data_IF_245575889219
#
_entry.id   IF_245575889219
#
_cell.length_a   1.000
_cell.length_b   1.000
_cell.length_c   1.000
_cell.angle_alpha   90.00
_cell.angle_beta   90.00
_cell.angle_gamma   90.00
#
_symmetry.space_group_name_H-M   'P 1'
#
loop_
_entity.id
_entity.type
_entity.pdbx_description
1 polymer ?
#
# COMPACT_ATOMS: atom_id res chain seq x y z
N UNK A 1 14.57 29.41 -15.34
CA UNK A 1 15.06 28.92 -13.90
C UNK A 1 13.84 27.69 -13.61
N UNK A 2 14.46 26.12 -13.87
CA UNK A 2 13.82 24.87 -13.97
C UNK A 2 13.86 24.67 -12.51
N UNK A 3 12.33 24.05 -12.37
CA UNK A 3 12.13 23.52 -11.27
C UNK A 3 13.02 22.19 -11.27
N UNK A 4 13.05 22.36 -9.71
CA UNK A 4 14.27 20.86 -9.17
C UNK A 4 13.12 19.53 -10.06
N UNK A 5 13.76 18.50 -10.44
CA UNK A 5 13.15 17.53 -10.74
C UNK A 5 12.71 16.74 -9.70
N UNK A 6 11.59 16.37 -9.28
CA UNK A 6 11.01 14.97 -8.11
C UNK A 6 12.25 14.19 -8.36
N UNK A 7 13.33 14.03 -7.35
CA UNK A 7 13.47 12.72 -7.53
C UNK A 7 12.66 11.31 -7.65
N UNK A 8 12.99 10.52 -8.60
CA UNK A 8 11.86 9.40 -9.23
C UNK A 8 12.50 8.35 -7.65
N UNK A 9 11.64 7.71 -6.85
CA UNK A 9 12.26 6.76 -6.19
C UNK A 9 12.98 5.43 -6.59
N UNK A 10 12.27 4.69 -8.00
CA UNK A 10 12.96 3.90 -8.77
C UNK A 10 13.97 4.01 -9.30
N UNK A 11 14.63 4.74 -9.30
CA UNK A 11 15.66 5.28 -9.97
C UNK A 11 16.60 6.10 -9.44
N UNK A 12 18.43 4.92 -9.68
CA UNK A 12 19.32 5.39 -8.94
C UNK A 12 20.03 6.39 -9.74
N UNK A 13 21.15 7.12 -9.08
CA UNK A 13 21.55 8.47 -9.36
C UNK A 13 22.35 8.07 -11.03
N UNK A 14 22.48 6.88 -12.08
CA UNK A 14 23.14 6.32 -12.89
C UNK A 14 21.84 6.03 -13.92
N UNK A 15 20.64 6.54 -13.36
CA UNK A 15 19.49 5.81 -14.34
C UNK A 15 18.55 4.35 -13.90
N UNK A 16 19.44 3.85 -13.16
CA UNK A 16 19.44 2.54 -13.32
C UNK A 16 17.70 2.83 -12.27
N UNK A 17 16.87 1.60 -12.86
CA UNK A 17 15.94 0.85 -11.57
C UNK A 17 16.34 0.34 -10.85
N UNK A 18 15.83 0.51 -9.24
CA UNK A 18 16.15 -0.20 -8.33
C UNK A 18 14.37 -0.03 -7.29
N UNK A 19 14.55 -1.01 -6.73
CA UNK A 19 13.72 -1.49 -5.47
C UNK A 19 13.86 -0.36 -4.39
N UNK A 20 13.35 0.18 -3.55
CA UNK A 20 13.30 1.35 -2.60
C UNK A 20 13.39 0.52 -1.88
N UNK A 21 14.72 0.98 -0.74
CA UNK A 21 14.48 0.47 0.70
C UNK A 21 13.51 0.95 1.52
N UNK A 22 12.76 -0.24 1.86
CA UNK A 22 11.79 1.24 2.89
C UNK A 22 11.90 0.17 4.91
N UNK A 23 13.10 -0.51 5.15
CA UNK A 23 13.56 -0.66 5.92
C UNK A 23 13.14 -0.03 7.53
N UNK A 24 13.65 0.98 7.18
CA UNK A 24 13.26 2.38 8.39
C UNK A 24 11.76 3.28 8.01
N UNK A 25 11.08 2.71 7.58
CA UNK A 25 9.82 3.13 7.18
C UNK A 25 8.98 2.03 8.80
N UNK A 26 7.79 2.45 8.95
CA UNK A 26 7.02 1.97 9.87
C UNK A 26 6.31 1.63 9.37
N UNK A 27 6.04 0.10 10.03
CA UNK A 27 4.72 -1.02 9.52
C UNK A 27 3.14 -0.03 10.13
N UNK A 28 2.67 0.23 9.17
CA UNK A 28 0.84 0.69 9.19
C UNK A 28 0.31 -0.07 8.69
N UNK A 29 -1.43 0.19 8.75
CA UNK A 29 -2.24 -0.64 8.31
C UNK A 29 -2.79 0.64 6.93
N UNK A 30 -2.83 -0.20 6.08
CA UNK A 30 -2.45 0.17 4.49
C UNK A 30 -3.95 -0.44 3.34
N UNK A 31 -4.94 0.29 2.52
CA UNK A 31 -5.39 -0.11 1.86
C UNK A 31 -5.60 0.50 0.90
N UNK A 32 -5.79 -0.02 -0.31
CA UNK A 32 -6.24 0.21 -1.82
C UNK A 32 -7.50 -0.19 -2.25
N UNK A 33 -7.82 0.65 -2.97
CA UNK A 33 -9.28 -0.05 -3.74
C UNK A 33 -8.97 0.74 -5.31
N UNK A 34 -8.93 -0.10 -6.42
CA UNK A 34 -8.75 0.19 -7.68
C UNK A 34 -10.23 -0.34 -8.39
N UNK A 35 -10.31 0.24 -10.05
CA UNK A 35 -11.18 -0.67 -10.90
C UNK A 35 -10.88 -0.60 -11.93
N UNK A 36 -11.76 -1.13 -12.70
CA UNK A 36 -11.63 -1.30 -14.02
C UNK A 36 -12.88 -1.51 -14.56
N UNK A 37 -12.85 -1.54 -16.09
CA UNK A 37 -14.52 -1.87 -16.72
C UNK A 37 -14.08 -3.06 -18.13
N UNK A 38 -14.68 -4.02 -17.99
CA UNK A 38 -14.56 -5.16 -19.53
C UNK A 38 -15.89 -4.32 -20.37
N UNK A 39 -15.67 -3.91 -21.14
CA UNK A 39 -16.87 -3.34 -22.23
C UNK A 39 -17.26 -4.73 -23.82
N UNK A 40 -18.01 -4.88 -23.70
CA UNK A 40 -18.61 -5.76 -24.08
C UNK A 40 -20.06 -5.25 -24.81
N UNK A 41 -20.89 -6.57 -25.24
CA UNK A 41 -22.37 -6.28 -26.06
C UNK A 41 -23.22 -6.37 -24.67
N UNK A 42 -24.13 -5.99 -24.80
CA UNK A 42 -25.84 -6.31 -24.01
C UNK A 42 -25.95 -7.77 -24.17
N UNK A 43 -26.06 -8.65 -25.02
CA UNK A 43 -26.05 -10.17 -25.23
C UNK A 43 -24.94 -10.78 -24.23
N UNK A 44 -23.68 -10.51 -24.33
CA UNK A 44 -22.49 -11.15 -23.32
C UNK A 44 -23.05 -10.67 -21.75
N UNK A 45 -23.45 -9.42 -21.47
CA UNK A 45 -23.63 -9.55 -20.29
C UNK A 45 -25.01 -10.56 -20.00
N UNK A 46 -26.32 -10.26 -20.62
CA UNK A 46 -27.41 -11.04 -20.52
C UNK A 46 -26.63 -12.67 -20.22
N UNK A 47 -26.16 -12.91 -21.41
CA UNK A 47 -25.33 -14.59 -21.09
C UNK A 47 -24.68 -15.02 -19.34
N UNK A 48 -23.61 -13.60 -19.27
CA UNK A 48 -23.13 -13.88 -17.81
C UNK A 48 -23.89 -13.80 -16.69
N UNK A 49 -25.35 -13.09 -16.89
CA UNK A 49 -26.02 -12.71 -16.00
C UNK A 49 -26.91 -14.20 -15.99
N UNK A 50 -27.21 -14.79 -17.16
CA UNK A 50 -28.51 -16.28 -16.93
C UNK A 50 -27.40 -17.32 -17.05
N UNK A 51 -26.23 -17.30 -17.01
CA UNK A 51 -25.40 -18.27 -16.49
C UNK A 51 -25.37 -19.58 -18.09
N UNK A 52 -25.68 -18.55 -18.94
CA UNK A 52 -25.71 -19.01 -20.60
C UNK A 52 -24.12 -18.94 -20.76
N UNK A 53 -22.98 -19.09 -20.33
CA UNK A 53 -22.09 -19.02 -21.00
C UNK A 53 -21.28 -20.48 -21.11
N UNK A 54 -20.87 -20.84 -22.59
CA UNK A 54 -19.89 -22.17 -22.45
C UNK A 54 -18.71 -22.59 -21.56
N UNK A 55 -18.09 -21.17 -21.28
CA UNK A 55 -16.94 -21.51 -20.78
C UNK A 55 -17.69 -22.37 -19.10
N UNK A 56 -19.26 -21.48 -18.27
CA UNK A 56 -19.72 -21.83 -16.92
C UNK A 56 -19.44 -20.02 -16.32
N UNK A 57 -19.42 -20.09 -14.61
CA UNK A 57 -19.25 -18.79 -14.09
C UNK A 57 -18.13 -18.06 -14.57
N UNK A 58 -18.28 -17.10 -15.28
CA UNK A 58 -17.05 -16.01 -15.50
C UNK A 58 -17.29 -15.25 -14.07
N UNK A 59 -17.90 -15.00 -13.50
CA UNK A 59 -17.71 -13.68 -12.31
C UNK A 59 -16.66 -14.43 -10.96
N UNK A 60 -17.62 -16.03 -11.02
CA UNK A 60 -16.59 -16.36 -10.16
C UNK A 60 -15.19 -17.08 -10.41
N UNK A 61 -15.05 -17.42 -11.75
CA UNK A 61 -13.60 -17.42 -12.36
C UNK A 61 -12.79 -16.16 -11.91
N UNK A 62 -12.72 -15.07 -12.67
CA UNK A 62 -12.46 -13.94 -12.57
C UNK A 62 -12.59 -13.36 -11.35
N UNK A 63 -12.84 -13.46 -9.83
CA UNK A 63 -13.10 -13.33 -8.85
C UNK A 63 -11.74 -14.29 -8.30
N UNK A 64 -11.42 -15.40 -8.71
CA UNK A 64 -10.73 -15.71 -7.99
C UNK A 64 -8.94 -15.61 -8.96
N UNK A 65 -9.58 -15.42 -9.77
CA UNK A 65 -8.08 -14.31 -10.94
C UNK A 65 -7.85 -13.32 -10.38
N UNK A 66 -8.74 -12.25 -9.85
CA UNK A 66 -7.79 -11.52 -9.17
C UNK A 66 -7.81 -11.76 -7.87
N UNK A 67 -8.18 -12.11 -7.30
CA UNK A 67 -7.36 -12.84 -5.60
C UNK A 67 -6.12 -13.29 -6.15
N UNK A 68 -5.85 -13.67 -6.54
CA UNK A 68 -4.42 -14.66 -7.52
C UNK A 68 -3.91 -13.77 -7.60
N UNK A 69 -4.26 -12.98 -8.84
CA UNK A 69 -3.63 -11.94 -8.85
C UNK A 69 -2.80 -11.07 -8.20
N UNK A 70 -3.57 -10.75 -7.05
CA UNK A 70 -3.19 -9.57 -6.38
C UNK A 70 -1.89 -10.23 -5.48
N UNK A 71 -2.14 -11.99 -4.75
CA UNK A 71 -1.00 -12.25 -4.46
C UNK A 71 0.38 -12.93 -5.42
N UNK A 72 0.46 -12.66 -6.72
CA UNK A 72 1.11 -12.55 -7.49
C UNK A 72 1.63 -11.41 -8.33
N UNK A 73 1.23 -10.48 -7.39
CA UNK A 73 1.85 -8.80 -7.70
C UNK A 73 3.57 -8.34 -7.90
N UNK A 74 4.32 -9.68 -7.12
CA UNK A 74 5.65 -9.09 -7.09
C UNK A 74 6.45 -10.06 -7.93
N UNK A 75 5.48 -11.09 -8.37
CA UNK A 75 6.15 -11.77 -9.02
C UNK A 75 6.10 -11.01 -10.67
N UNK A 76 5.06 -10.48 -10.92
CA UNK A 76 4.44 -9.55 -12.48
C UNK A 76 4.97 -8.54 -12.40
N UNK A 77 5.30 -7.25 -11.26
CA UNK A 77 5.92 -6.21 -11.28
C UNK A 77 7.13 -5.88 -10.90
N UNK A 78 8.51 -5.90 -11.63
CA UNK A 78 10.05 -5.80 -11.09
C UNK A 78 10.33 -5.45 -9.50
N UNK A 79 9.65 -3.79 -9.52
CA UNK A 79 10.55 -3.53 -8.74
C UNK A 79 9.06 -3.26 -7.11
N UNK A 80 8.07 -3.90 -7.12
CA UNK A 80 7.38 -4.08 -6.05
C UNK A 80 8.23 -5.37 -4.85
N UNK A 81 8.21 -4.52 -3.78
CA UNK A 81 7.61 -5.74 -2.78
C UNK A 81 7.21 -6.44 -2.45
N UNK A 82 7.81 -7.85 -2.04
CA UNK A 82 7.24 -8.56 -1.34
C UNK A 82 6.19 -8.47 -0.03
N UNK A 83 5.14 -8.49 0.00
CA UNK A 83 3.73 -7.95 0.89
C UNK A 83 2.61 -8.89 1.42
N UNK A 84 2.82 -9.21 2.94
CA UNK A 84 1.93 -10.24 3.23
C UNK A 84 0.69 -9.79 3.34
N UNK A 85 -0.18 -9.94 2.33
CA UNK A 85 -1.66 -9.28 2.07
C UNK A 85 -2.55 -10.01 3.60
N UNK A 86 -3.20 -9.41 3.74
CA UNK A 86 -4.04 -9.82 4.57
C UNK A 86 -5.50 -9.45 4.48
N UNK A 87 -5.97 -8.88 3.50
CA UNK A 87 -7.21 -8.94 2.57
C UNK A 87 -6.91 -8.87 0.86
N UNK A 88 -7.87 -9.38 0.22
CA UNK A 88 -8.02 -9.45 -1.26
C UNK A 88 -9.60 -9.38 -1.36
N UNK A 89 -10.23 -8.40 -1.90
CA UNK A 89 -12.00 -8.03 -2.04
C UNK A 89 -11.95 -7.69 -4.07
N UNK A 90 -12.77 -9.05 -4.79
CA UNK A 90 -12.89 -8.22 -5.95
C UNK A 90 -14.21 -8.08 -5.78
N UNK A 91 -15.17 -7.35 -6.94
CA UNK A 91 -16.65 -7.44 -6.93
C UNK A 91 -16.80 -6.74 -8.47
N UNK A 92 -17.73 -7.36 -8.47
CA UNK A 92 -18.45 -7.08 -9.65
C UNK A 92 -19.75 -6.39 -10.36
N UNK A 93 -19.59 -5.24 -10.48
CA UNK A 93 -21.22 -4.62 -11.33
C UNK A 93 -21.59 -4.75 -12.74
N UNK A 94 -22.78 -5.52 -12.91
CA UNK A 94 -23.62 -5.53 -14.52
C UNK A 94 -24.23 -4.35 -14.74
N UNK A 95 -23.08 -4.04 -16.15
CA UNK A 95 -23.99 -2.80 -16.81
C UNK A 95 -24.22 -3.07 -18.22
N UNK A 96 -25.23 -2.06 -18.59
CA UNK A 96 -25.51 -2.77 -19.89
C UNK A 96 -24.82 -2.99 -21.12
N UNK A 97 -23.91 -2.61 -21.29
CA UNK A 97 -22.90 -3.32 -22.34
C UNK A 97 -21.32 -3.45 -21.70
N UNK A 98 -21.49 -3.86 -20.24
CA UNK A 98 -20.04 -3.82 -19.77
C UNK A 98 -19.83 -4.81 -18.09
N UNK A 99 -19.15 -4.87 -17.81
CA UNK A 99 -18.75 -5.37 -16.22
C UNK A 99 -17.97 -4.29 -15.84
N UNK A 100 -17.57 -3.96 -14.86
CA UNK A 100 -17.30 -2.92 -13.62
C UNK A 100 -16.74 -3.83 -12.96
N UNK A 101 -15.38 -3.56 -12.92
CA UNK A 101 -14.94 -4.36 -11.53
C UNK A 101 -14.34 -3.41 -10.58
N UNK A 102 -14.10 -3.82 -8.81
CA UNK A 102 -13.73 -3.21 -8.18
C UNK A 102 -12.75 -3.94 -7.32
N UNK A 103 -11.64 -3.60 -6.95
CA UNK A 103 -10.60 -4.90 -6.60
C UNK A 103 -9.90 -3.81 -5.49
N UNK A 104 -9.63 -4.62 -4.28
CA UNK A 104 -9.55 -3.77 -3.13
C UNK A 104 -8.38 -4.95 -2.11
N UNK A 105 -7.42 -4.27 -2.02
CA UNK A 105 -6.27 -4.92 -0.96
C UNK A 105 -5.98 -4.07 0.23
N UNK A 106 -5.86 -5.18 1.38
CA UNK A 106 -4.92 -4.65 2.20
C UNK A 106 -3.82 -5.50 2.93
N UNK A 107 -2.84 -4.55 3.79
CA UNK A 107 -2.02 -5.19 4.77
C UNK A 107 -1.84 -4.32 5.49
N UNK A 108 -0.68 -4.55 6.22
CA UNK A 108 -0.02 -3.82 7.62
C UNK A 108 1.14 -3.90 7.29
N UNK A 109 2.19 -3.01 6.50
CA UNK A 109 3.33 -3.27 6.03
C UNK A 109 4.15 -1.23 5.79
N UNK A 110 5.22 -1.61 5.35
CA UNK A 110 5.82 -0.74 5.15
C UNK A 110 5.94 0.15 3.92
N UNK A 111 5.27 -0.48 2.69
CA UNK A 111 4.80 0.22 1.34
C UNK A 111 3.29 -0.13 1.60
N UNK A 112 2.89 0.82 0.53
CA UNK A 112 1.37 0.49 -0.13
C UNK A 112 1.07 -0.47 -0.92
N UNK A 113 -0.14 -0.66 -1.07
CA UNK A 113 -0.48 -1.48 -1.78
C UNK A 113 -1.81 -1.77 -3.12
N UNK A 114 -1.04 -0.33 -3.57
CA UNK A 114 -1.90 0.25 -4.82
C UNK A 114 -1.95 -0.82 -5.97
N UNK A 115 -0.33 -1.51 -6.36
CA UNK A 115 -0.33 -2.21 -7.26
C UNK A 115 -1.00 -3.29 -7.46
N UNK A 116 -1.17 -4.35 -5.98
CA UNK A 116 -1.93 -5.36 -5.07
C UNK A 116 -3.63 -4.88 -6.22
N UNK A 117 -4.48 -3.74 -6.07
CA UNK A 117 -5.45 -3.64 -6.24
C UNK A 117 -5.32 -3.61 -7.95
N UNK A 118 -4.76 -2.96 -8.29
CA UNK A 118 -4.97 -2.86 -9.52
C UNK A 118 -4.38 -3.83 -10.41
N UNK A 119 -3.41 -4.71 -10.18
CA UNK A 119 -3.38 -6.40 -10.33
C UNK A 119 -4.21 -7.01 -10.56
N UNK A 120 -4.80 -7.02 -9.19
CA UNK A 120 -6.19 -7.89 -9.08
C UNK A 120 -7.31 -7.72 -9.95
N UNK A 121 -7.36 -6.34 -10.61
CA UNK A 121 -8.77 -5.54 -11.20
C UNK A 121 -8.49 -5.91 -12.94
N UNK A 122 -6.87 -6.15 -13.23
CA UNK A 122 -6.45 -6.62 -13.98
C UNK A 122 -6.32 -7.43 -15.06
N UNK A 123 -6.31 -8.62 -13.39
CA UNK A 123 -6.35 -10.45 -14.36
C UNK A 123 -7.77 -10.40 -14.17
N UNK A 124 -8.29 -10.17 -12.70
CA UNK A 124 -10.06 -10.39 -13.39
C UNK A 124 -10.66 -9.74 -14.52
N UNK A 125 -9.98 -8.87 -14.87
CA UNK A 125 -10.84 -8.11 -16.60
C UNK A 125 -9.50 -9.12 -17.52
N UNK A 126 -8.94 -9.61 -17.85
CA UNK A 126 -8.49 -10.97 -18.58
C UNK A 126 -9.06 -11.99 -18.24
N UNK A 127 -9.41 -12.31 -17.03
CA UNK A 127 -10.13 -13.68 -16.65
C UNK A 127 -11.32 -13.70 -17.15
N UNK A 128 -12.08 -12.05 -17.24
CA UNK A 128 -13.29 -12.38 -17.70
C UNK A 128 -13.46 -11.94 -19.53
N UNK A 129 -12.34 -11.43 -20.51
CA UNK A 129 -11.94 -11.76 -21.24
C UNK A 129 -11.97 -13.01 -21.90
N UNK A 130 -11.09 -13.95 -21.25
CA UNK A 130 -10.74 -15.39 -21.61
C UNK A 130 -12.23 -15.80 -21.53
N UNK A 131 -13.13 -15.93 -20.84
CA UNK A 131 -14.43 -16.43 -20.93
C UNK A 131 -15.64 -15.49 -21.55
N UNK A 132 -15.39 -14.84 -22.18
CA UNK A 132 -16.61 -14.20 -22.94
C UNK A 132 -16.03 -14.07 -24.42
N UNK A 133 -14.74 -14.42 -24.92
CA UNK A 133 -13.78 -14.01 -26.01
C UNK A 133 -14.21 -14.36 -27.10
N UNK A 134 -15.41 -15.89 -26.66
CA UNK A 134 -15.63 -16.94 -27.39
C UNK A 134 -17.21 -16.53 -28.31
N UNK A 135 -17.73 -15.49 -27.48
CA UNK A 135 -18.92 -14.60 -27.87
C UNK A 135 -18.54 -13.50 -28.18
N UNK A 136 -18.12 -12.54 -27.79
CA UNK A 136 -17.01 -11.40 -28.09
C UNK A 136 -16.10 -10.89 -28.34
N UNK A 137 -15.04 -11.07 -29.01
CA UNK A 137 -13.52 -10.86 -29.37
C UNK A 137 -13.18 -9.75 -29.24
N UNK A 138 -13.82 -8.87 -29.80
CA UNK A 138 -13.81 -7.50 -29.65
C UNK A 138 -13.88 -6.53 -28.02
N UNK A 139 -14.45 -7.55 -27.15
CA UNK A 139 -14.39 -6.91 -25.78
C UNK A 139 -13.20 -6.59 -25.16
N UNK A 140 -13.29 -5.04 -24.88
CA UNK A 140 -11.99 -4.20 -23.96
C UNK A 140 -11.74 -4.20 -22.68
N UNK A 141 -10.47 -4.17 -21.86
CA UNK A 141 -10.48 -3.69 -20.81
C UNK A 141 -10.29 -2.66 -20.49
N UNK A 142 -11.05 -1.90 -20.00
CA UNK A 142 -10.92 -0.08 -19.82
C UNK A 142 -10.34 0.27 -18.83
N UNK A 143 -10.36 1.63 -18.28
CA UNK A 143 -10.37 1.95 -17.19
C UNK A 143 -9.56 1.76 -15.81
N UNK A 144 -8.87 0.72 -16.09
CA UNK A 144 -7.73 0.13 -14.65
C UNK A 144 -7.17 1.22 -14.14
N UNK A 145 -7.57 1.81 -13.19
CA UNK A 145 -7.63 2.89 -12.29
C UNK A 145 -7.49 2.70 -11.02
N UNK A 146 -6.42 3.39 -10.02
CA UNK A 146 -6.78 3.63 -8.64
C UNK A 146 -8.05 4.29 -8.25
N UNK A 147 -8.52 4.07 -7.39
CA UNK A 147 -9.53 4.57 -6.91
C UNK A 147 -9.49 5.23 -5.87
N UNK A 148 -9.11 5.11 -4.52
CA UNK A 148 -8.44 5.06 -3.37
C UNK A 148 -7.10 4.35 -3.19
N UNK A 149 -6.66 5.52 -1.65
CA UNK A 149 -5.18 4.48 -1.06
C UNK A 149 -5.47 4.79 0.29
N UNK A 150 -4.97 4.37 1.55
CA UNK A 150 -4.94 4.80 3.01
C UNK A 150 -3.96 4.24 3.43
N UNK A 151 -3.36 4.99 4.17
CA UNK A 151 -2.15 4.60 5.48
C UNK A 151 -0.76 5.37 5.30
N UNK A 152 0.33 4.46 5.74
CA UNK A 152 1.34 5.49 5.21
C UNK A 152 1.47 7.14 5.29
N UNK A 153 2.93 7.54 5.22
CA UNK A 153 2.93 8.58 5.12
C UNK A 153 3.01 9.53 4.87
N UNK A 154 1.85 9.00 3.22
CA UNK A 154 1.59 9.77 2.06
C UNK A 154 -0.09 10.25 2.73
N UNK A 155 -0.79 9.40 3.76
CA UNK A 155 -1.88 9.69 4.17
C UNK A 155 -3.32 9.12 3.02
N UNK A 156 -4.55 9.42 3.45
CA UNK A 156 -5.20 8.87 2.25
C UNK A 156 -5.37 9.78 1.08
N UNK A 157 -5.94 9.22 0.08
CA UNK A 157 -5.72 9.96 -1.40
C UNK A 157 -6.91 8.90 -1.85
N UNK A 158 -7.39 9.88 -2.77
CA UNK A 158 -9.15 9.50 -3.19
C UNK A 158 -8.88 10.15 -4.55
N UNK A 159 -9.11 9.64 -5.57
CA UNK A 159 -9.60 10.13 -7.19
C UNK A 159 -10.64 11.08 -7.12
N UNK A 160 -10.35 12.11 -7.51
CA UNK A 160 -11.49 13.05 -7.82
C UNK A 160 -11.36 14.48 -6.41
N UNK A 161 -10.56 13.81 -5.78
CA UNK A 161 -10.86 15.05 -4.59
C UNK A 161 -9.66 15.54 -4.68
N UNK A 162 -9.28 17.08 -4.50
CA UNK A 162 -8.11 17.86 -4.55
C UNK A 162 -7.08 17.13 -3.81
N UNK A 163 -5.84 16.86 -3.98
CA UNK A 163 -4.54 17.20 -3.27
C UNK A 163 -4.51 18.46 -2.31
N UNK A 164 -5.43 18.01 -1.00
CA UNK A 164 -4.54 19.15 -0.05
C UNK A 164 -3.15 19.27 0.31
N UNK A 165 -2.90 20.40 -0.02
CA UNK A 165 -1.54 20.80 -0.22
C UNK A 165 -0.77 20.35 1.90
N UNK A 166 -0.74 18.97 1.59
CA UNK A 166 0.11 18.73 2.66
C UNK A 166 1.37 19.14 2.53
N UNK A 167 1.87 20.16 1.76
CA UNK A 167 3.13 20.44 2.51
C UNK A 167 3.40 22.00 2.89
N UNK A 168 2.29 22.19 4.10
CA UNK A 168 2.14 23.36 4.48
C UNK A 168 2.33 23.07 6.36
N UNK A 169 1.98 21.57 6.48
CA UNK A 169 2.29 21.39 7.94
C UNK A 169 3.47 20.88 8.25
N UNK A 170 4.55 20.49 7.33
CA UNK A 170 5.61 20.18 7.65
C UNK A 170 6.83 21.85 8.30
N UNK A 171 5.82 22.82 7.58
CA UNK A 171 6.84 23.74 7.93
C UNK A 171 6.57 24.94 9.31
N UNK A 172 5.32 24.25 9.77
CA UNK A 172 4.64 24.48 10.67
C UNK A 172 5.27 24.02 12.44
N UNK A 173 5.78 23.10 12.36
CA UNK A 173 5.71 22.20 13.58
C UNK A 173 7.98 22.53 14.05
N UNK A 174 8.32 22.90 12.71
CA UNK A 174 9.91 23.77 12.82
C UNK A 174 10.26 24.91 13.17
N UNK A 175 9.06 25.50 13.04
CA UNK A 175 9.52 27.03 13.46
C UNK A 175 8.97 27.40 15.19
N UNK A 176 7.86 26.41 15.32
CA UNK A 176 7.36 26.59 16.94
C UNK A 176 9.00 26.01 17.66
N UNK A 177 10.03 25.15 17.52
CA UNK A 177 10.84 24.55 18.20
C UNK A 177 12.21 25.43 18.39
N UNK A 178 12.82 26.83 17.87
CA UNK A 178 13.57 27.31 17.65
C UNK A 178 13.56 28.72 18.34
N UNK A 179 12.58 28.94 19.59
CA UNK A 179 13.03 30.46 19.80
C UNK A 179 13.13 30.01 21.52
N UNK A 180 14.32 31.07 22.09
CA UNK A 180 14.60 31.04 23.20
C UNK A 180 15.70 30.09 24.59
N UNK A 181 16.49 30.37 24.51
CA UNK A 181 17.76 30.31 25.03
C UNK A 181 17.98 31.82 25.55
N UNK A 182 17.44 31.66 27.10
CA UNK A 182 18.04 32.83 28.02
C UNK A 182 18.37 32.36 29.36
N UNK A 183 19.21 32.91 30.16
CA UNK A 183 20.21 32.56 30.93
C UNK A 183 19.98 32.88 32.14
N UNK A 184 20.43 32.00 33.44
CA UNK A 184 20.39 32.24 34.84
C UNK A 184 20.67 31.59 35.35
N UNK A 185 21.59 31.18 36.68
CA UNK A 185 20.67 30.28 38.07
C UNK A 185 21.46 28.89 38.19
N UNK A 186 21.60 28.13 38.98
CA UNK A 186 22.18 29.13 40.17
C UNK A 186 22.24 28.15 41.70
N UNK A 187 21.53 26.61 41.46
CA UNK A 187 20.86 26.05 42.63
C UNK A 187 21.56 24.72 42.80
N UNK A 188 21.89 24.39 43.62
CA UNK A 188 22.97 23.19 44.41
C UNK A 188 21.75 22.30 44.41
N UNK A 189 21.89 20.84 45.01
CA UNK A 189 21.33 20.00 45.00
C UNK A 189 22.13 18.55 44.62
N UNK A 190 22.96 17.96 45.22
CA UNK A 190 23.69 16.96 44.81
C UNK A 190 22.33 15.28 45.16
N UNK A 191 22.14 15.16 44.20
CA UNK A 191 21.53 13.48 43.94
C UNK A 191 21.55 12.92 42.65
N UNK A 192 21.95 11.69 42.37
CA UNK A 192 22.51 10.98 41.09
C UNK A 192 20.91 10.68 40.93
N UNK A 193 20.72 10.49 39.19
CA UNK A 193 19.65 10.07 38.58
C UNK A 193 19.30 8.39 39.36
N UNK A 194 20.24 7.83 40.42
CA UNK A 194 19.02 6.20 40.71
C UNK A 194 18.93 6.53 42.18
N UNK A 195 18.74 7.50 42.74
CA UNK A 195 18.29 7.75 43.85
C UNK A 195 18.56 6.71 45.35
N UNK A 196 20.08 6.50 45.45
CA UNK A 196 20.99 6.11 46.75
C UNK A 196 21.82 6.88 46.79
N UNK A 197 21.73 6.97 48.19
CA UNK A 197 22.62 7.87 49.25
C UNK A 197 24.29 6.95 49.28
N UNK A 198 24.72 8.00 48.82
CA UNK A 198 26.55 7.51 49.15
C UNK A 198 26.72 7.53 50.71
N UNK A 199 26.72 6.35 51.54
CA UNK A 199 27.31 6.52 52.68
C UNK A 199 26.50 4.93 53.19
N UNK A 200 27.72 4.01 53.82
CA UNK A 200 27.72 2.69 54.01
C UNK A 200 27.50 1.60 52.80
N UNK A 201 28.40 0.71 52.63
CA UNK A 201 29.61 0.37 53.56
C UNK A 201 29.89 -1.03 52.37
N UNK A 202 31.33 -0.79 52.26
CA UNK A 202 32.46 -2.00 52.15
C UNK A 202 32.35 -2.86 52.95
N UNK A 203 31.83 -4.37 52.33
CA UNK A 203 32.13 -5.65 52.29
C UNK A 203 32.14 -6.47 51.02
N UNK A 204 33.40 -6.49 50.82
CA UNK A 204 33.86 -7.54 49.59
C UNK A 204 32.87 -8.65 50.06
N UNK A 205 33.19 -10.17 48.85
CA UNK A 205 33.32 -11.04 49.13
C UNK A 205 33.05 -11.58 47.56
N UNK A 206 34.24 -12.69 47.04
CA UNK A 206 34.82 -13.57 45.93
C UNK A 206 33.63 -14.03 45.03
N UNK A 207 33.67 -14.42 43.46
CA UNK A 207 34.09 -15.80 43.03
C UNK A 207 33.14 -16.86 43.46
N UNK A 208 32.49 -17.44 42.40
CA UNK A 208 32.59 -18.66 42.08
C UNK A 208 31.54 -18.82 40.95
N UNK A 209 31.87 -20.10 40.33
CA UNK A 209 31.29 -20.52 39.01
C UNK A 209 31.22 -22.09 39.17
N UNK A 210 30.30 -22.45 38.56
CA UNK A 210 30.25 -24.19 38.37
C UNK A 210 28.35 -23.85 37.84
N UNK A 211 28.12 -24.46 36.38
CA UNK A 211 27.82 -26.06 36.51
C UNK A 211 26.36 -26.30 36.57
N UNK A 212 25.25 -27.01 36.05
CA UNK A 212 25.38 -27.95 34.70
C UNK A 212 24.19 -27.25 33.77
#
# INVERSE_FOLDING_TARGET
MSQPARELSHVDESGNARMVDVSAKDVTARTAVASGRVRTTAEVVGLISGGGLPKGDALATARIAGVMGAKKTPELIPLCHQIALTKVDVSFELEDAAVRIEGMARTSDRTGVEMEALTAVTVAGLALHDMIKAVDPEATLDDVRLEAKDGGKSGSWRRGEARGDQRTRATDEKAAGEQGVDQHGVDQHGVDQYGVDRQDADRGVDVQAGGE
#
